data_IF_945818694820
#
_entry.id   IF_945818694820
#
_cell.length_a   1.000
_cell.length_b   1.000
_cell.length_c   1.000
_cell.angle_alpha   90.00
_cell.angle_beta   90.00
_cell.angle_gamma   90.00
#
_symmetry.space_group_name_H-M   'P 1'
#
loop_
_entity.id
_entity.type
_entity.pdbx_description
1 polymer ?
#
# COMPACT_ATOMS: atom_id res chain seq x y z
N UNK A 1 -24.80 12.53 1.89
CA UNK A 1 -23.59 11.44 1.87
C UNK A 1 -22.85 12.60 0.49
N UNK A 2 -22.96 12.96 -0.70
CA UNK A 2 -22.34 14.10 -1.14
C UNK A 2 -22.07 15.52 -0.29
N UNK A 3 -23.02 16.41 -0.04
CA UNK A 3 -23.11 17.30 0.33
C UNK A 3 -21.90 17.18 1.91
N UNK A 4 -22.28 16.17 2.86
CA UNK A 4 -21.19 15.81 3.84
C UNK A 4 -19.98 15.76 3.64
N UNK A 5 -19.36 15.11 2.24
CA UNK A 5 -18.40 15.06 1.56
C UNK A 5 -17.57 16.72 1.21
N UNK A 6 -18.56 16.97 0.56
CA UNK A 6 -18.21 18.80 -0.12
C UNK A 6 -17.93 19.78 0.83
N UNK A 7 -18.98 19.68 2.34
CA UNK A 7 -18.09 20.39 2.90
C UNK A 7 -17.05 20.30 3.68
N UNK A 8 -17.30 18.60 3.92
CA UNK A 8 -15.62 18.61 4.47
C UNK A 8 -14.31 18.47 3.92
N UNK A 9 -14.10 18.66 2.66
CA UNK A 9 -13.13 18.98 1.77
C UNK A 9 -13.23 20.61 1.45
N UNK A 10 -14.17 21.18 1.97
CA UNK A 10 -13.96 22.83 1.65
C UNK A 10 -13.88 23.14 3.25
N UNK A 11 -13.65 22.73 4.30
CA UNK A 11 -13.09 22.78 5.83
C UNK A 11 -11.74 23.27 6.07
N UNK A 12 -11.46 24.61 6.44
CA UNK A 12 -10.20 24.91 6.83
C UNK A 12 -9.65 24.37 7.49
N UNK A 13 -9.48 22.97 8.12
CA UNK A 13 -8.64 22.05 8.90
C UNK A 13 -8.94 20.83 7.94
N UNK A 14 -9.13 20.92 6.78
CA UNK A 14 -9.38 19.70 6.02
C UNK A 14 -7.79 19.54 5.73
N UNK A 15 -6.67 20.51 5.07
CA UNK A 15 -5.39 20.59 4.68
C UNK A 15 -4.51 20.20 5.41
N UNK A 16 -4.59 20.89 6.98
CA UNK A 16 -3.63 20.21 8.59
C UNK A 16 -4.13 18.71 8.49
N UNK A 17 -5.46 18.50 8.83
CA UNK A 17 -5.69 16.71 8.59
C UNK A 17 -4.82 16.16 7.87
N UNK A 18 -5.20 16.13 6.56
CA UNK A 18 -4.47 15.45 5.60
C UNK A 18 -2.71 15.27 5.73
N UNK A 19 -2.36 16.45 6.39
CA UNK A 19 -1.29 16.52 6.40
C UNK A 19 -0.34 15.40 7.87
N UNK A 20 -1.60 15.94 8.85
CA UNK A 20 -1.09 14.76 10.19
C UNK A 20 -1.53 13.31 10.10
N UNK A 21 -2.33 13.47 8.68
CA UNK A 21 -2.49 11.68 8.47
C UNK A 21 -1.34 11.14 7.84
N UNK A 22 -0.42 12.05 7.16
CA UNK A 22 0.48 11.40 5.93
C UNK A 22 1.92 11.44 7.21
N UNK A 23 1.54 12.36 8.64
CA UNK A 23 2.89 12.07 9.14
C UNK A 23 2.76 10.71 9.92
N UNK A 24 1.43 10.29 10.79
CA UNK A 24 1.42 9.00 10.96
C UNK A 24 1.40 7.58 10.82
N UNK A 25 1.30 7.47 8.80
CA UNK A 25 1.30 6.82 7.86
C UNK A 25 2.90 5.61 7.86
N UNK A 26 3.53 6.87 7.36
CA UNK A 26 5.06 6.14 7.73
C UNK A 26 5.61 5.56 8.93
N UNK A 27 5.00 5.92 10.04
CA UNK A 27 5.16 4.96 11.15
C UNK A 27 4.87 3.69 11.27
N UNK A 28 4.31 3.13 10.48
CA UNK A 28 3.78 1.56 10.34
C UNK A 28 4.50 0.70 9.57
N UNK A 29 5.70 0.40 10.09
CA UNK A 29 7.09 -0.74 9.26
C UNK A 29 6.24 -1.45 8.66
N UNK A 30 5.54 -1.81 8.84
CA UNK A 30 4.90 -3.12 7.61
C UNK A 30 4.34 -2.28 6.78
N UNK A 31 3.75 -1.24 6.64
CA UNK A 31 3.25 -0.42 5.45
C UNK A 31 4.11 0.13 4.63
N UNK A 32 5.38 0.64 5.30
CA UNK A 32 6.40 1.09 4.67
C UNK A 32 7.18 -0.21 3.63
N UNK A 33 7.40 -1.04 4.51
CA UNK A 33 8.16 -2.75 4.11
C UNK A 33 7.43 -2.84 2.69
N UNK A 34 6.05 -3.53 2.55
CA UNK A 34 4.75 -3.48 1.69
C UNK A 34 4.83 -2.61 0.15
N UNK A 35 4.58 -1.03 0.51
CA UNK A 35 4.96 -0.12 -0.16
C UNK A 35 5.97 0.25 -1.16
N UNK A 36 6.99 -0.22 -0.56
CA UNK A 36 8.73 -0.27 -1.56
C UNK A 36 8.75 -1.37 -1.85
N UNK A 37 8.62 -2.68 -1.51
CA UNK A 37 8.65 -3.78 -2.15
C UNK A 37 7.55 -3.87 -3.59
N UNK A 38 6.09 -3.29 -3.32
CA UNK A 38 5.62 -3.36 -4.89
C UNK A 38 6.37 -1.90 -5.45
N UNK A 39 6.81 -0.82 -5.01
CA UNK A 39 7.34 -0.19 -6.04
C UNK A 39 8.75 -0.76 -6.73
N UNK A 40 9.57 -1.16 -5.70
CA UNK A 40 10.63 -2.19 -6.48
C UNK A 40 10.33 -3.37 -7.42
N UNK A 41 9.46 -3.70 -7.11
CA UNK A 41 8.33 -4.65 -8.44
C UNK A 41 7.69 -3.96 -9.51
N UNK A 42 8.01 -2.57 -9.77
CA UNK A 42 7.27 -1.89 -10.22
C UNK A 42 7.97 -1.93 -11.94
N UNK A 43 7.73 -2.44 -13.46
CA UNK A 43 8.33 -2.38 -14.69
C UNK A 43 8.59 -0.63 -14.57
N UNK A 44 7.98 -0.01 -14.37
CA UNK A 44 7.70 2.09 -14.87
C UNK A 44 7.24 2.45 -13.36
N UNK A 45 7.75 3.87 -13.78
CA UNK A 45 7.51 4.57 -12.05
C UNK A 45 6.20 4.93 -11.85
N UNK A 46 5.77 5.01 -13.13
CA UNK A 46 4.09 5.56 -13.61
C UNK A 46 3.05 4.49 -12.59
N UNK A 47 3.87 3.21 -12.86
CA UNK A 47 2.68 1.73 -12.50
C UNK A 47 2.80 1.69 -10.98
N UNK A 48 4.26 2.33 -10.46
CA UNK A 48 4.39 2.47 -8.99
C UNK A 48 3.21 3.22 -7.95
N UNK A 49 2.87 4.33 -8.33
CA UNK A 49 2.37 5.05 -8.37
C UNK A 49 0.59 4.45 -7.92
N UNK A 50 -0.12 3.82 -8.71
CA UNK A 50 -1.25 3.23 -8.59
C UNK A 50 -1.22 2.02 -7.52
N UNK A 51 -0.19 0.99 -7.37
CA UNK A 51 0.08 0.05 -7.15
C UNK A 51 0.21 0.13 -5.41
N UNK A 52 1.39 1.53 -5.40
CA UNK A 52 1.70 1.62 -3.88
C UNK A 52 0.20 2.03 -2.96
N UNK A 53 -0.59 3.52 -3.80
CA UNK A 53 -1.30 4.04 -3.27
C UNK A 53 -2.99 2.53 -2.79
N UNK A 54 -2.86 1.56 -3.92
CA UNK A 54 -3.46 0.54 -3.68
C UNK A 54 -2.90 -0.33 -2.43
N UNK A 55 -1.77 -0.54 -2.35
CA UNK A 55 -0.96 -1.62 -1.19
C UNK A 55 -1.26 -0.65 0.06
N UNK A 56 -1.21 0.55 -0.13
CA UNK A 56 -1.32 1.13 1.16
C UNK A 56 -2.81 1.30 1.56
N UNK A 57 -3.68 1.49 0.84
CA UNK A 57 -5.61 1.19 1.48
C UNK A 57 -5.66 -0.47 1.91
N UNK A 58 -5.65 -1.54 0.85
CA UNK A 58 -5.49 -2.89 1.52
C UNK A 58 -4.17 -2.85 2.60
N UNK A 59 -3.05 -2.76 3.29
CA UNK A 59 -2.84 -2.97 4.54
C UNK A 59 -3.13 -2.41 5.40
N UNK A 60 -3.83 -1.01 5.00
CA UNK A 60 -4.72 0.07 6.24
C UNK A 60 -6.12 -0.85 6.98
N UNK A 61 -6.70 -1.20 5.58
CA UNK A 61 -8.03 -1.92 5.89
C UNK A 61 -7.66 -3.44 6.58
N UNK A 62 -6.45 -3.61 6.36
CA UNK A 62 -6.44 -5.31 6.71
C UNK A 62 -5.76 -4.99 8.40
N UNK A 63 -5.31 -3.89 8.62
CA UNK A 63 -4.53 -3.83 10.27
C UNK A 63 -6.03 -3.28 11.01
N UNK A 64 -6.84 -2.23 10.21
CA UNK A 64 -7.84 -1.45 10.91
C UNK A 64 -8.33 -2.60 10.92
N UNK A 65 -8.85 -3.48 12.52
CA UNK A 65 -9.34 -4.58 12.63
C UNK A 65 -11.03 -4.07 13.17
N UNK A 66 -11.58 -4.46 12.32
CA UNK A 66 -13.02 -4.47 12.40
C UNK A 66 -14.27 -3.67 13.23
N UNK A 67 -13.63 -3.05 14.38
CA UNK A 67 -13.46 -2.48 15.38
C UNK A 67 -14.35 -1.43 15.81
N UNK A 68 -14.20 -0.08 14.38
CA UNK A 68 -14.73 1.04 14.36
C UNK A 68 -14.32 1.85 13.18
N UNK A 69 -15.48 1.30 12.04
CA UNK A 69 -15.42 1.69 10.81
C UNK A 69 -15.62 3.92 10.68
N UNK A 70 -16.76 4.33 11.68
CA UNK A 70 -17.66 5.17 11.49
C UNK A 70 -16.30 6.41 12.08
N UNK A 71 -15.21 5.56 12.72
CA UNK A 71 -14.02 6.62 13.82
C UNK A 71 -12.94 6.89 12.76
N UNK A 72 -12.84 5.66 11.57
CA UNK A 72 -11.32 5.57 11.68
C UNK A 72 -11.18 6.48 10.15
N UNK A 73 -12.32 6.31 9.60
CA UNK A 73 -12.17 6.95 8.13
C UNK A 73 -12.39 8.62 8.09
N UNK A 74 -11.94 9.69 8.74
CA UNK A 74 -11.69 11.20 8.25
C UNK A 74 -11.45 10.99 6.56
N UNK A 75 -12.56 11.67 5.87
CA UNK A 75 -12.26 11.86 4.71
C UNK A 75 -10.75 12.49 3.80
N UNK A 76 -10.16 13.06 4.96
CA UNK A 76 -8.53 13.47 5.12
C UNK A 76 -7.36 11.72 5.10
N UNK A 77 -7.97 11.06 5.55
CA UNK A 77 -7.01 9.61 6.07
C UNK A 77 -7.12 9.38 4.18
N UNK A 78 -8.05 9.45 3.36
CA UNK A 78 -8.45 8.73 2.20
C UNK A 78 -6.77 9.11 1.31
N UNK A 79 -6.77 10.57 0.64
CA UNK A 79 -6.08 11.18 -0.02
C UNK A 79 -4.61 11.06 0.57
N UNK A 80 -4.64 11.09 2.59
CA UNK A 80 -2.98 10.79 3.11
C UNK A 80 -2.16 9.50 2.36
N UNK A 81 -3.45 8.66 2.12
CA UNK A 81 -2.77 7.02 2.11
C UNK A 81 -2.17 6.99 0.87
N UNK A 82 -3.49 7.33 -0.14
CA UNK A 82 -2.66 7.25 -1.54
C UNK A 82 -1.64 8.08 -1.51
N UNK A 83 -1.29 9.46 -1.25
CA UNK A 83 0.08 9.99 -1.86
C UNK A 83 0.96 8.86 -0.85
N UNK A 84 1.10 8.95 0.60
CA UNK A 84 2.17 8.29 0.97
C UNK A 84 2.38 6.49 0.55
N UNK A 85 1.34 6.01 -0.22
CA UNK A 85 1.36 4.62 -0.85
C UNK A 85 2.17 5.07 -2.05
N UNK A 86 2.06 5.89 -2.48
CA UNK A 86 2.63 6.44 -4.12
C UNK A 86 4.41 7.12 -3.87
N UNK A 87 4.59 7.75 -2.89
CA UNK A 87 5.61 8.28 -2.35
C UNK A 87 6.68 7.05 -1.82
N UNK A 88 6.14 6.22 -1.07
CA UNK A 88 6.91 4.73 -0.72
C UNK A 88 7.04 4.26 -1.99
N UNK A 89 5.94 3.97 -2.54
CA UNK A 89 6.23 2.90 -4.04
C UNK A 89 7.20 3.71 -5.11
N UNK A 90 7.24 4.88 -5.21
CA UNK A 90 8.33 5.66 -5.80
C UNK A 90 9.93 5.45 -5.53
N UNK A 91 10.04 5.72 -3.87
CA UNK A 91 11.12 5.44 -3.46
C UNK A 91 11.65 4.08 -3.84
N UNK A 92 10.73 2.98 -3.39
CA UNK A 92 11.09 1.56 -3.65
C UNK A 92 11.80 1.22 -5.37
N UNK A 93 11.14 1.78 -6.41
CA UNK A 93 11.43 1.50 -7.32
C UNK A 93 12.62 2.44 -7.52
N UNK A 94 12.82 3.71 -7.43
CA UNK A 94 14.26 4.23 -7.27
C UNK A 94 15.68 3.77 -6.46
N UNK A 95 15.46 3.39 -5.16
CA UNK A 95 16.27 2.54 -5.11
C UNK A 95 16.66 1.09 -5.41
N UNK A 96 15.52 0.36 -6.31
CA UNK A 96 15.56 -0.68 -7.12
C UNK A 96 16.53 -0.24 -8.16
N UNK A 97 16.35 0.78 -8.58
CA UNK A 97 17.42 0.97 -9.73
C UNK A 97 18.81 1.65 -9.93
N UNK A 98 18.90 2.30 -8.12
CA UNK A 98 20.24 2.22 -7.80
C UNK A 98 21.27 1.49 -7.54
N UNK A 99 19.89 -0.12 -6.47
CA UNK A 99 20.65 -1.21 -6.63
C UNK A 99 21.10 -2.13 -7.40
N UNK A 100 20.21 -2.25 -8.88
CA UNK A 100 20.41 -2.56 -10.34
C UNK A 100 21.70 -1.67 -11.12
N UNK A 101 21.69 -0.51 -10.92
CA UNK A 101 23.13 0.19 -11.79
C UNK A 101 24.45 -0.77 -10.69
N UNK A 102 24.43 -0.61 -9.93
CA UNK A 102 25.21 -0.89 -8.47
C UNK A 102 25.87 -2.30 -8.77
N UNK A 103 25.27 -2.96 -9.00
CA UNK A 103 25.06 -4.48 -8.94
C UNK A 103 25.70 -4.77 -10.60
N UNK A 104 24.82 -4.66 -11.59
CA UNK A 104 25.02 -4.79 -12.89
C UNK A 104 26.93 -4.07 -13.05
N UNK A 105 27.16 -3.04 -12.59
CA UNK A 105 28.44 -2.39 -12.40
C UNK A 105 29.83 -3.57 -12.36
N UNK A 106 29.12 -4.75 -11.07
CA UNK A 106 30.24 -5.47 -10.65
C UNK A 106 30.31 -6.91 -11.62
N UNK A 107 31.46 -7.71 -11.98
CA UNK A 107 32.06 -9.14 -12.60
C UNK A 107 30.47 -9.67 -12.16
N UNK A 108 30.43 -10.77 -12.72
CA UNK A 108 29.71 -12.01 -12.48
C UNK A 108 30.62 -13.08 -11.20
N UNK A 109 29.51 -13.11 -10.39
CA UNK A 109 29.94 -13.98 -9.14
C UNK A 109 30.26 -13.22 -8.02
N UNK A 110 30.09 -11.45 -8.06
CA UNK A 110 30.51 -10.86 -6.98
C UNK A 110 28.89 -10.93 -6.22
N UNK A 111 29.52 -10.50 -4.90
CA UNK A 111 28.40 -11.06 -3.82
C UNK A 111 26.94 -10.08 -4.01
N UNK A 112 27.23 -8.64 -4.22
CA UNK A 112 26.42 -7.83 -4.61
C UNK A 112 25.51 -8.27 -5.28
N UNK A 113 25.54 -8.79 -6.70
CA UNK A 113 24.90 -9.49 -8.02
C UNK A 113 24.11 -10.44 -7.66
N UNK A 114 24.80 -11.65 -6.59
CA UNK A 114 23.88 -12.78 -5.83
C UNK A 114 22.51 -11.99 -4.80
N UNK A 115 23.22 -10.76 -3.71
CA UNK A 115 22.21 -10.04 -3.25
C UNK A 115 21.21 -9.69 -4.12
N UNK A 116 21.34 -8.72 -4.96
CA UNK A 116 20.62 -8.14 -5.41
C UNK A 116 19.35 -9.51 -6.43
N UNK A 117 20.10 -10.41 -7.25
CA UNK A 117 19.07 -11.33 -7.23
C UNK A 117 18.39 -12.41 -6.44
N UNK A 118 18.54 -12.54 -4.97
CA UNK A 118 18.26 -13.13 -4.39
C UNK A 118 17.04 -12.46 -3.49
N UNK A 119 17.46 -10.63 -3.10
CA UNK A 119 16.46 -9.95 -3.08
C UNK A 119 15.22 -9.98 -3.47
N UNK A 120 15.73 -10.18 -5.13
CA UNK A 120 14.67 -10.03 -6.50
C UNK A 120 13.58 -11.27 -6.13
N UNK A 121 13.85 -12.40 -5.99
CA UNK A 121 12.97 -13.65 -5.55
C UNK A 121 12.44 -13.24 -4.03
N UNK A 122 12.95 -13.04 -3.57
CA UNK A 122 12.48 -12.73 -1.75
C UNK A 122 11.17 -11.84 -2.33
N UNK A 123 11.52 -10.80 -2.58
CA UNK A 123 10.48 -9.52 -2.30
C UNK A 123 9.42 -10.06 -4.11
N UNK A 124 9.09 -10.86 -4.67
CA UNK A 124 8.38 -11.41 -5.43
C UNK A 124 7.71 -12.45 -4.95
N UNK A 125 8.60 -13.56 -3.64
CA UNK A 125 7.43 -14.61 -2.95
C UNK A 125 6.93 -14.00 -2.10
N UNK A 126 7.21 -12.80 -1.24
CA UNK A 126 6.38 -12.23 -0.36
C UNK A 126 5.40 -11.23 -0.72
N UNK A 127 5.52 -10.93 -2.31
CA UNK A 127 4.61 -9.97 -2.61
C UNK A 127 3.48 -10.99 -3.07
N UNK A 128 4.07 -12.75 -3.79
CA UNK A 128 2.86 -13.31 -4.33
C UNK A 128 2.11 -13.87 -3.29
N UNK A 129 2.52 -14.02 -2.14
CA UNK A 129 1.97 -14.59 -0.88
C UNK A 129 1.27 -13.57 -0.49
N UNK A 130 1.80 -12.07 -0.07
CA UNK A 130 0.83 -11.74 0.13
C UNK A 130 -1.24 -11.24 -0.48
N UNK A 131 -0.68 -11.14 -2.23
CA UNK A 131 -1.71 -11.00 -2.59
C UNK A 131 -2.60 -12.01 -2.69
N UNK A 132 -2.22 -13.54 -2.87
CA UNK A 132 -2.95 -14.87 -2.72
C UNK A 132 -3.69 -14.82 -0.93
N UNK A 133 -3.48 -13.99 0.05
CA UNK A 133 -4.15 -13.90 1.21
C UNK A 133 -5.66 -12.63 1.36
N UNK A 134 -4.91 -11.65 0.69
CA UNK A 134 -5.94 -10.65 0.32
C UNK A 134 -6.95 -11.49 -0.75
N UNK A 135 -6.36 -11.94 -1.75
CA UNK A 135 -7.47 -12.63 -2.80
C UNK A 135 -8.47 -13.98 -1.66
N UNK A 136 -7.65 -14.31 -1.32
CA UNK A 136 -8.55 -15.48 -0.60
C UNK A 136 -9.41 -14.71 0.51
N UNK A 137 -9.03 -14.10 1.55
CA UNK A 137 -9.98 -12.74 2.26
C UNK A 137 -10.91 -12.48 1.87
N UNK A 138 -10.88 -11.50 -0.14
CA UNK A 138 -11.83 -11.38 -0.58
C UNK A 138 -13.07 -12.10 -0.42
N UNK A 139 -12.32 -13.41 -1.56
CA UNK A 139 -13.25 -14.46 -2.05
C UNK A 139 -14.44 -14.96 -0.83
N UNK A 140 -13.33 -15.13 0.42
CA UNK A 140 -14.27 -15.91 1.73
C UNK A 140 -15.25 -14.90 2.36
N UNK A 141 -15.15 -13.65 2.05
CA UNK A 141 -16.14 -12.50 2.75
C UNK A 141 -17.24 -12.07 1.57
N UNK A 142 -16.57 -12.32 0.45
CA UNK A 142 -18.02 -12.12 -0.55
C UNK A 142 -18.80 -13.43 -0.43
N UNK A 143 -18.16 -14.78 -0.36
CA UNK A 143 -19.40 -16.19 -0.23
C UNK A 143 -19.61 -15.92 1.34
N UNK A 144 -19.06 -15.28 2.42
CA UNK A 144 -19.72 -15.43 3.73
C UNK A 144 -21.12 -14.14 3.22
N UNK A 145 -20.76 -13.21 2.80
CA UNK A 145 -22.23 -12.11 2.59
C UNK A 145 -22.80 -12.56 1.60
N UNK A 146 -23.09 -13.33 0.73
CA UNK A 146 -23.74 -13.81 -0.06
C UNK A 146 -24.58 -15.06 0.33
N UNK A 147 -23.96 -15.73 1.47
CA UNK A 147 -24.83 -16.85 2.00
C UNK A 147 -25.26 -16.07 3.34
N UNK A 148 -25.15 -15.40 3.38
CA UNK A 148 -26.09 -14.43 4.59
C UNK A 148 -27.80 -14.63 4.58
N UNK A 149 -28.60 -15.56 4.81
CA UNK A 149 -30.05 -15.26 4.54
C UNK A 149 -30.59 -13.93 4.88
N UNK A 150 -30.90 -13.30 3.92
CA UNK A 150 -31.50 -11.64 4.18
C UNK A 150 -32.46 -11.93 5.40
N UNK A 151 -31.95 -11.34 6.57
CA UNK A 151 -32.95 -10.26 7.26
C UNK A 151 -33.72 -9.99 7.16
N UNK A 152 -34.45 -9.88 6.22
CA UNK A 152 -35.21 -9.00 5.20
C UNK A 152 -36.89 -9.45 6.06
N UNK A 153 -36.81 -8.72 7.45
CA UNK A 153 -37.93 -8.49 8.30
C UNK A 153 -38.09 -7.20 8.70
#
# INVERSE_FOLDING_TARGET
>A
MLEYLWRSIHSPDYLPNVLEWMLHIPLSPFMVIMCLMVGALAGKWWRALPYGSLTCYVVFLSRSSFYRWESIFPIAGLPALAIDGALLALLGFYMKGVLRTRAEAKPEGHWLRRLYQGLKVVICTVMVMFWAVVVLFVVVFTVSVATQPSLAH
#
